data_IF_545225079271
#
_entry.id   IF_545225079271
#
_cell.length_a   1.000
_cell.length_b   1.000
_cell.length_c   1.000
_cell.angle_alpha   90.00
_cell.angle_beta   90.00
_cell.angle_gamma   90.00
#
_symmetry.space_group_name_H-M   'P 1'
#
loop_
_entity.id
_entity.type
_entity.pdbx_description
1 polymer ?
#
# COMPACT_ATOMS: atom_id res chain seq x y z
N UNK A 1 -15.30 6.25 -22.40
CA UNK A 1 -14.40 6.19 -21.70
C UNK A 1 -14.99 6.07 -20.75
N UNK A 2 -15.57 4.90 -19.90
CA UNK A 2 -16.09 4.90 -18.63
C UNK A 2 -15.28 5.86 -17.46
N UNK A 3 -15.37 7.07 -17.39
CA UNK A 3 -14.64 7.72 -16.10
C UNK A 3 -14.40 7.07 -14.96
N UNK A 4 -13.59 6.23 -14.49
CA UNK A 4 -13.32 5.79 -13.41
C UNK A 4 -13.56 6.76 -11.90
N UNK A 5 -14.50 6.17 -11.08
CA UNK A 5 -14.72 6.97 -10.53
C UNK A 5 -13.54 6.59 -8.42
N UNK A 6 -12.23 7.83 -9.07
CA UNK A 6 -11.21 7.32 -8.28
C UNK A 6 -11.12 7.70 -6.77
N UNK A 7 -12.68 8.52 -6.71
CA UNK A 7 -12.92 8.21 -4.38
C UNK A 7 -13.76 6.98 -4.73
N UNK A 8 -14.21 5.83 -5.55
CA UNK A 8 -14.39 4.84 -4.95
C UNK A 8 -13.46 3.77 -4.74
N UNK A 9 -12.40 3.80 -5.98
CA UNK A 9 -11.08 3.21 -5.81
C UNK A 9 -10.67 3.52 -4.59
N UNK A 10 -10.37 4.39 -3.91
CA UNK A 10 -9.61 4.98 -3.25
C UNK A 10 -10.45 4.26 -1.87
N UNK A 11 -11.43 4.44 -1.72
CA UNK A 11 -12.28 3.62 -0.71
C UNK A 11 -12.18 2.51 -0.48
N UNK A 12 -11.85 1.14 -1.65
CA UNK A 12 -12.00 0.62 -1.56
C UNK A 12 -10.64 -0.35 -1.42
N UNK A 13 -9.34 0.53 -2.05
CA UNK A 13 -8.22 0.44 -1.31
C UNK A 13 -8.47 0.47 -0.07
N UNK A 14 -8.46 1.58 0.78
CA UNK A 14 -8.27 1.75 2.24
C UNK A 14 -8.89 0.90 2.97
N UNK A 15 -10.29 0.31 2.30
CA UNK A 15 -10.83 -0.60 3.01
C UNK A 15 -10.41 -1.87 3.32
N UNK A 16 -9.73 -2.55 2.15
CA UNK A 16 -8.60 -3.57 2.53
C UNK A 16 -7.71 -3.51 3.18
N UNK A 17 -6.83 -2.25 3.27
CA UNK A 17 -5.89 -1.82 4.31
C UNK A 17 -6.09 -2.20 5.90
N UNK A 18 -7.17 -1.41 6.41
CA UNK A 18 -7.93 -1.50 7.55
C UNK A 18 -8.13 -2.90 7.83
N UNK A 19 -9.28 -3.52 6.94
CA UNK A 19 -9.61 -5.17 7.37
C UNK A 19 -7.97 -6.12 7.20
N UNK A 20 -7.08 -5.44 6.95
CA UNK A 20 -5.52 -6.64 6.96
C UNK A 20 -4.88 -5.51 8.13
N UNK A 21 -5.67 -4.76 8.74
CA UNK A 21 -4.04 -4.24 9.80
C UNK A 21 -3.34 -5.27 10.78
N UNK A 22 -4.31 -6.20 11.48
CA UNK A 22 -4.37 -6.91 12.17
C UNK A 22 -3.15 -8.06 11.38
N UNK A 23 -3.15 -8.59 10.41
CA UNK A 23 -2.17 -8.85 9.97
C UNK A 23 -0.45 -8.49 9.28
N UNK A 24 -0.67 -7.03 9.41
CA UNK A 24 0.76 -5.72 8.93
C UNK A 24 1.17 -5.89 10.73
N UNK A 25 0.39 -5.76 11.38
CA UNK A 25 0.93 -5.73 12.70
C UNK A 25 1.58 -7.06 13.02
N UNK A 26 1.53 -8.45 12.54
CA UNK A 26 2.09 -8.95 13.38
C UNK A 26 3.69 -9.48 12.69
N UNK A 27 3.87 -8.48 11.83
CA UNK A 27 5.11 -8.12 10.92
C UNK A 27 6.37 -8.43 11.93
N UNK A 28 7.34 -8.97 11.47
CA UNK A 28 8.81 -8.88 12.35
C UNK A 28 9.14 -7.37 13.04
N UNK A 29 8.68 -6.63 14.08
CA UNK A 29 9.31 -5.25 14.83
C UNK A 29 10.51 -5.32 14.52
N UNK A 30 11.46 -6.16 14.42
CA UNK A 30 12.95 -5.62 13.98
C UNK A 30 12.89 -5.23 12.67
N UNK A 31 12.55 -5.69 11.87
CA UNK A 31 12.47 -5.11 10.56
C UNK A 31 11.40 -4.03 9.90
N UNK A 32 10.91 -3.52 10.93
CA UNK A 32 10.06 -2.44 10.72
C UNK A 32 10.70 -1.23 10.38
N UNK A 33 11.97 -0.60 11.35
CA UNK A 33 13.20 0.35 10.52
C UNK A 33 13.21 0.10 9.36
N UNK A 34 13.60 -0.86 8.76
CA UNK A 34 14.56 -1.24 7.53
C UNK A 34 12.97 -1.10 6.62
N UNK A 35 11.59 -1.39 6.99
CA UNK A 35 10.90 -0.71 5.68
C UNK A 35 10.45 0.63 6.11
N UNK A 36 10.94 1.12 7.04
CA UNK A 36 10.45 2.50 7.33
C UNK A 36 11.60 3.66 6.44
N UNK A 37 13.11 3.03 6.07
CA UNK A 37 13.51 3.71 5.62
C UNK A 37 13.45 3.14 3.63
N UNK A 38 12.76 2.46 3.60
CA UNK A 38 12.46 2.10 2.08
C UNK A 38 11.59 3.03 1.71
N UNK A 39 10.35 2.87 2.99
CA UNK A 39 9.16 3.52 2.72
C UNK A 39 9.59 5.36 2.42
N UNK A 40 10.44 6.10 3.13
CA UNK A 40 10.80 7.24 2.81
C UNK A 40 11.63 7.15 1.75
N UNK A 41 12.90 6.69 1.27
CA UNK A 41 13.42 6.54 -0.05
C UNK A 41 12.17 7.06 -1.03
N UNK A 42 11.09 6.49 -1.38
CA UNK A 42 10.08 7.00 -2.02
C UNK A 42 9.30 7.86 -1.99
N UNK A 43 9.34 8.48 -0.66
CA UNK A 43 8.56 9.66 -0.24
C UNK A 43 6.97 9.18 0.03
N UNK A 44 6.96 8.44 0.83
CA UNK A 44 5.31 7.40 1.34
C UNK A 44 5.58 8.44 2.50
N UNK A 45 6.04 8.25 3.26
CA UNK A 45 6.39 8.81 4.72
C UNK A 45 7.15 9.80 4.71
N UNK A 46 7.35 10.65 5.64
CA UNK A 46 7.69 11.68 6.23
C UNK A 46 8.63 11.45 7.42
N UNK A 47 9.85 12.49 7.50
CA UNK A 47 11.07 12.00 8.58
C UNK A 47 10.66 11.54 9.99
N UNK A 48 9.44 12.64 10.48
CA UNK A 48 9.04 12.42 11.62
C UNK A 48 8.24 10.82 11.52
N UNK A 49 7.83 9.99 10.81
CA UNK A 49 7.53 8.27 10.87
C UNK A 49 8.44 7.84 10.20
N UNK A 50 9.61 8.08 9.50
CA UNK A 50 10.84 7.40 9.52
C UNK A 50 11.53 6.92 11.10
N UNK A 51 11.75 8.45 11.88
CA UNK A 51 12.56 8.00 13.18
C UNK A 51 11.91 7.86 14.26
N UNK A 52 10.62 7.23 13.84
CA UNK A 52 9.62 6.87 15.02
C UNK A 52 8.53 5.98 14.52
N UNK A 53 9.10 4.37 13.41
CA UNK A 53 8.33 3.81 12.57
C UNK A 53 7.32 3.10 13.61
N UNK A 54 6.45 2.62 12.94
CA UNK A 54 5.39 1.76 13.13
C UNK A 54 4.62 1.72 11.91
N UNK A 55 3.46 0.20 11.73
CA UNK A 55 2.72 -0.17 10.91
C UNK A 55 1.47 0.68 10.93
N UNK A 56 1.10 1.23 12.37
CA UNK A 56 0.16 2.50 11.69
C UNK A 56 0.31 3.74 11.73
N UNK A 57 1.44 3.96 11.53
CA UNK A 57 1.91 5.10 10.98
C UNK A 57 2.10 4.99 9.52
N UNK A 58 2.51 4.13 9.06
CA UNK A 58 2.92 3.69 7.66
C UNK A 58 1.78 4.37 6.90
N UNK A 59 0.82 3.55 7.35
CA UNK A 59 -0.93 2.77 6.83
C UNK A 59 -1.26 4.18 6.87
N UNK A 60 -1.41 5.31 8.19
CA UNK A 60 -1.45 6.48 8.67
C UNK A 60 -0.97 7.52 7.28
N UNK A 61 0.19 7.78 6.95
CA UNK A 61 0.47 8.44 5.65
C UNK A 61 0.34 7.90 4.41
N UNK A 62 0.00 6.65 4.53
CA UNK A 62 -0.60 6.28 2.90
C UNK A 62 -2.05 6.46 2.63
N UNK A 63 -2.77 6.61 3.71
CA UNK A 63 -4.61 7.01 3.33
C UNK A 63 -4.14 8.29 3.47
N UNK A 64 -3.72 9.40 3.89
CA UNK A 64 -3.81 10.67 4.00
C UNK A 64 -2.99 10.87 2.51
N UNK A 65 -2.15 10.57 1.91
CA UNK A 65 -1.42 10.68 0.51
C UNK A 65 -2.67 9.95 -0.25
N UNK A 66 -3.54 9.21 -0.28
CA UNK A 66 -4.21 9.06 -1.10
C UNK A 66 -5.48 9.89 -1.71
N UNK A 67 -5.96 10.69 -0.06
CA UNK A 67 -6.67 11.76 -0.68
C UNK A 67 -6.45 13.07 -1.57
N UNK A 68 -5.06 12.84 -2.01
CA UNK A 68 -5.07 14.05 -2.42
C UNK A 68 -4.81 13.79 -4.41
N UNK A 69 -4.48 12.22 -4.40
CA UNK A 69 -4.68 11.92 -5.54
C UNK A 69 -6.34 12.12 -6.25
N UNK A 70 -5.97 12.39 -7.77
CA UNK A 70 -7.03 12.52 -8.72
C UNK A 70 -7.28 11.51 -9.74
N UNK A 71 -5.78 10.85 -9.93
CA UNK A 71 -6.25 9.90 -11.26
C UNK A 71 -6.03 8.41 -10.67
N UNK A 72 -6.62 7.50 -11.74
CA UNK A 72 -5.91 6.02 -11.32
C UNK A 72 -4.65 5.44 -11.41
N UNK A 73 -3.64 6.40 -12.28
CA UNK A 73 -2.27 6.24 -12.25
C UNK A 73 -1.82 6.47 -10.53
N UNK A 74 -2.06 7.92 -10.29
CA UNK A 74 -1.13 8.24 -9.33
C UNK A 74 -1.38 7.21 -8.22
N UNK A 75 -3.27 6.73 -8.34
CA UNK A 75 -3.20 5.79 -7.13
C UNK A 75 -2.47 4.14 -7.33
N UNK A 76 -2.73 3.49 -8.84
CA UNK A 76 -1.81 2.83 -9.22
C UNK A 76 0.43 2.98 -8.69
N UNK A 77 0.33 4.04 -9.23
CA UNK A 77 2.06 4.09 -8.67
C UNK A 77 2.03 4.30 -7.48
N UNK A 78 0.93 4.71 -6.10
CA UNK A 78 1.51 4.94 -4.71
C UNK A 78 1.28 3.58 -4.43
N UNK A 79 0.11 2.95 -4.58
CA UNK A 79 0.48 1.55 -4.55
C UNK A 79 1.34 0.48 -5.34
N UNK A 80 1.77 0.60 -5.99
CA UNK A 80 2.85 -0.01 -6.40
C UNK A 80 4.43 0.45 -5.60
N UNK A 81 4.80 1.61 -5.40
CA UNK A 81 5.61 2.10 -4.35
C UNK A 81 5.70 1.51 -3.00
N UNK A 82 4.23 1.50 -2.47
CA UNK A 82 4.24 1.06 -1.08
C UNK A 82 4.87 -0.64 -1.21
N UNK A 83 3.84 -1.38 -2.26
CA UNK A 83 3.86 -2.71 -2.34
C UNK A 83 5.68 -3.44 -2.49
N UNK A 84 6.56 -2.13 -3.51
CA UNK A 84 7.75 -2.32 -3.25
C UNK A 84 8.74 -2.12 -2.21
N UNK A 85 8.40 -1.31 -1.44
CA UNK A 85 9.20 -1.17 -0.71
C UNK A 85 9.41 -2.31 1.22
N UNK A 86 8.01 -3.26 0.67
CA UNK A 86 8.14 -4.72 1.51
C UNK A 86 8.51 -5.70 0.66
N UNK A 87 8.97 -5.58 -0.63
CA UNK A 87 9.73 -6.08 -1.12
C UNK A 87 11.31 -6.26 -1.26
N UNK A 88 11.65 -4.81 -0.82
CA UNK A 88 13.07 -4.71 -0.54
C UNK A 88 13.34 -5.01 0.89
N UNK A 89 12.88 -5.27 1.80
CA UNK A 89 13.10 -5.92 3.15
C UNK A 89 13.11 -7.43 2.84
N UNK A 90 12.08 -8.10 2.36
CA UNK A 90 12.41 -9.59 1.67
C UNK A 90 11.23 -10.38 3.11
N UNK A 91 11.63 -11.58 2.68
CA UNK A 91 11.51 -12.45 3.66
C UNK A 91 9.42 -12.52 3.87
N UNK A 92 9.18 -11.96 5.26
CA UNK A 92 7.90 -12.13 5.19
C UNK A 92 6.88 -10.78 5.19
N UNK A 93 7.68 -10.02 4.46
CA UNK A 93 7.56 -8.71 3.69
C UNK A 93 7.13 -9.09 2.62
N UNK A 94 7.82 -9.49 1.34
CA UNK A 94 7.44 -9.91 0.74
C UNK A 94 6.17 -10.69 0.36
N UNK A 95 5.94 -11.84 1.39
CA UNK A 95 4.56 -12.42 1.51
C UNK A 95 3.31 -11.27 1.86
N UNK A 96 3.38 -10.51 2.39
CA UNK A 96 2.63 -9.60 2.72
C UNK A 96 2.60 -8.41 2.18
N UNK A 97 3.36 -8.51 1.08
CA UNK A 97 2.45 -7.65 -0.13
C UNK A 97 2.74 -8.61 -1.42
N UNK A 98 2.52 -9.79 -1.34
CA UNK A 98 2.37 -10.49 -2.56
C UNK A 98 0.01 -10.59 -2.07
N UNK A 99 0.19 -10.62 -0.39
CA UNK A 99 -1.24 -10.47 -0.29
C UNK A 99 -2.01 -9.65 -0.77
N UNK A 100 -1.47 -8.27 0.32
CA UNK A 100 -2.22 -7.12 -0.13
C UNK A 100 -2.54 -6.78 -1.71
N UNK A 101 -1.52 -7.36 -2.43
CA UNK A 101 -1.49 -6.93 -3.98
C UNK A 101 -2.82 -7.62 -4.19
N UNK A 102 -2.97 -9.03 -3.83
CA UNK A 102 -4.28 -10.14 -4.16
C UNK A 102 -5.70 -9.26 -3.68
N UNK A 103 -5.68 -9.39 -2.38
CA UNK A 103 -6.52 -8.19 -1.58
C UNK A 103 -7.21 -6.97 -2.27
N UNK A 104 -6.34 -6.44 -2.77
CA UNK A 104 -6.62 -5.15 -3.86
C UNK A 104 -7.29 -5.82 -5.35
N UNK A 105 -6.53 -6.27 -5.73
CA UNK A 105 -6.76 -6.61 -7.05
C UNK A 105 -8.59 -7.11 -6.96
N UNK A 106 -8.90 -8.26 -6.28
CA UNK A 106 -10.23 -8.86 -5.58
C UNK A 106 -10.70 -7.90 -5.69
N UNK A 107 -10.89 -7.10 -4.55
CA UNK A 107 -11.39 -6.62 -3.91
C UNK A 107 -11.96 -5.58 -5.26
N UNK A 108 -11.30 -4.38 -6.29
CA UNK A 108 -11.43 -3.41 -6.88
C UNK A 108 -12.61 -4.14 -8.05
N UNK A 109 -11.75 -5.54 -8.45
CA UNK A 109 -12.34 -6.44 -9.40
C UNK A 109 -13.99 -6.81 -8.71
N UNK A 110 -13.53 -7.16 -7.43
CA UNK A 110 -15.18 -7.20 -7.50
C UNK A 110 -16.32 -6.03 -7.19
N UNK A 111 -16.33 -5.26 -6.71
CA UNK A 111 -16.70 -4.11 -5.93
C UNK A 111 -17.12 -3.12 -7.41
N UNK A 112 -15.99 -2.63 -7.97
CA UNK A 112 -16.16 -1.65 -9.18
C UNK A 112 -16.39 -2.27 -10.85
N UNK A 113 -15.61 -3.64 -10.52
CA UNK A 113 -16.04 -4.62 -12.25
C UNK A 113 -14.81 -3.43 -12.78
N UNK A 114 -13.64 -2.99 -12.44
CA UNK A 114 -12.25 -2.72 -13.23
C UNK A 114 -11.28 -3.34 -12.81
N UNK A 115 -10.41 -3.17 -13.65
CA UNK A 115 -9.15 -3.96 -13.65
C UNK A 115 -8.05 -3.32 -13.38
N UNK A 116 -7.70 -3.04 -12.00
CA UNK A 116 -6.74 -2.30 -11.32
C UNK A 116 -5.35 -2.77 -11.75
N UNK A 117 -4.43 -2.10 -13.02
CA UNK A 117 -3.34 -2.73 -13.34
C UNK A 117 -1.96 -2.12 -12.27
N UNK A 118 -1.53 -2.91 -11.66
CA UNK A 118 0.17 -2.91 -10.93
C UNK A 118 1.06 -3.46 -11.59
N UNK A 119 2.15 -2.85 -11.81
CA UNK A 119 3.21 -3.68 -12.36
C UNK A 119 4.32 -4.10 -11.79
N UNK A 120 3.97 -4.91 -10.76
CA UNK A 120 5.16 -5.58 -9.60
C UNK A 120 5.59 -6.50 -10.02
N UNK A 121 7.04 -6.84 -9.77
CA UNK A 121 7.79 -8.01 -10.04
C UNK A 121 7.31 -8.71 -8.83
N UNK A 122 7.30 -9.76 -8.62
CA UNK A 122 7.31 -10.83 -7.49
C UNK A 122 8.46 -11.73 -7.38
N UNK A 123 9.74 -12.10 -8.37
CA UNK A 123 10.46 -12.93 -8.54
C UNK A 123 11.94 -12.19 -8.19
#
# INVERSE_FOLDING_TARGET
IVDVDVDKLKKVINSVLVSQFAAFASLPKEAIPDLANQLYSVHLINSAVRDNPSVEKFIGEFKASLNFMTEMSEVQEHCLKFLNSFLAVSGSFTSAAKFLYQKWIIAIKTELGIDFIIDINFN
#
